data_IF_004553391282
#
_entry.id   IF_004553391282
#
_cell.length_a   1.000
_cell.length_b   1.000
_cell.length_c   1.000
_cell.angle_alpha   90.00
_cell.angle_beta   90.00
_cell.angle_gamma   90.00
#
_symmetry.space_group_name_H-M   'P 1'
#
loop_
_entity.id
_entity.type
_entity.pdbx_description
1 polymer ?
#
# COMPACT_ATOMS: atom_id res chain seq x y z
N UNK A 1 30.62 -6.89 4.83
CA UNK A 1 30.52 -6.08 6.63
C UNK A 1 29.32 -6.31 6.60
N UNK A 2 28.86 -7.04 7.68
CA UNK A 2 27.16 -7.22 8.31
C UNK A 2 27.36 -5.93 9.35
N UNK A 3 26.48 -5.10 9.31
CA UNK A 3 25.75 -4.25 10.27
C UNK A 3 24.44 -4.40 10.18
N UNK A 4 24.22 -5.05 11.17
CA UNK A 4 22.45 -4.78 11.97
C UNK A 4 21.80 -3.85 11.53
N UNK A 5 20.84 -3.07 10.98
CA UNK A 5 20.72 -1.88 10.25
C UNK A 5 20.76 -1.01 11.21
N UNK A 6 20.96 0.27 10.45
CA UNK A 6 20.56 1.76 11.26
C UNK A 6 19.58 2.11 11.37
N UNK A 7 18.74 2.96 11.81
CA UNK A 7 17.21 3.46 12.09
C UNK A 7 17.01 3.88 10.55
N UNK A 8 17.97 4.27 9.71
CA UNK A 8 17.37 5.00 8.42
C UNK A 8 17.66 3.64 7.16
N UNK A 9 17.19 2.18 7.93
CA UNK A 9 17.86 0.98 7.15
C UNK A 9 16.13 0.71 5.91
N UNK A 10 16.31 0.76 4.82
CA UNK A 10 15.25 0.32 4.06
C UNK A 10 14.29 -0.93 4.60
N UNK A 11 13.07 -0.61 4.95
CA UNK A 11 12.03 -1.47 5.26
C UNK A 11 11.88 -1.30 6.40
N UNK A 12 12.36 -0.50 7.58
CA UNK A 12 12.27 -0.52 9.02
C UNK A 12 11.01 0.17 9.27
N UNK A 13 10.20 -0.08 9.96
CA UNK A 13 8.79 0.55 10.48
C UNK A 13 8.57 0.34 11.93
N UNK A 14 8.06 1.29 12.70
CA UNK A 14 7.99 1.33 14.25
C UNK A 14 6.20 0.68 14.48
N UNK A 15 5.50 1.69 13.68
CA UNK A 15 3.93 1.66 13.42
C UNK A 15 3.33 0.96 12.11
N UNK A 16 2.11 0.49 12.30
CA UNK A 16 1.63 -0.34 11.57
C UNK A 16 0.30 0.03 11.55
N UNK A 17 -0.65 0.66 10.85
CA UNK A 17 -2.12 1.33 10.72
C UNK A 17 -2.49 -0.18 10.40
N UNK A 18 -3.46 -0.52 10.71
CA UNK A 18 -4.76 -1.63 10.20
C UNK A 18 -6.20 -0.98 10.43
N UNK A 19 -7.06 -2.11 9.64
CA UNK A 19 -8.40 -1.44 9.99
C UNK A 19 -9.08 -2.73 10.40
N UNK A 20 -10.35 -3.28 10.81
CA UNK A 20 -11.26 -4.42 10.98
C UNK A 20 -12.26 -3.86 9.55
N UNK A 21 -12.28 -5.28 9.52
CA UNK A 21 -13.32 -5.73 8.33
C UNK A 21 -14.87 -5.83 8.35
N UNK A 22 -15.54 -5.10 8.05
CA UNK A 22 -17.11 -4.97 7.84
C UNK A 22 -17.70 -6.19 7.53
N UNK A 23 -19.00 -6.57 8.08
CA UNK A 23 -19.76 -7.48 7.61
C UNK A 23 -20.21 -7.61 6.24
N UNK A 24 -20.50 -6.33 5.73
CA UNK A 24 -20.65 -5.63 4.18
C UNK A 24 -19.70 -5.87 3.14
N UNK A 25 -18.08 -5.90 3.44
CA UNK A 25 -16.85 -6.47 2.80
C UNK A 25 -17.76 -8.01 2.16
N UNK A 26 -18.31 -9.18 2.75
CA UNK A 26 -18.96 -10.47 2.06
C UNK A 26 -19.40 -10.06 0.53
N UNK A 27 -19.79 -9.22 0.24
CA UNK A 27 -21.67 -8.73 -0.48
C UNK A 27 -21.12 -7.24 -1.42
N UNK A 28 -20.53 -6.43 -0.71
CA UNK A 28 -20.42 -5.11 -1.25
C UNK A 28 -19.15 -4.35 -1.36
N UNK A 29 -17.97 -5.25 -1.58
CA UNK A 29 -16.63 -4.79 -1.48
C UNK A 29 -16.07 -5.02 -2.95
N UNK A 30 -15.33 -3.56 -3.58
CA UNK A 30 -15.44 -3.78 -5.24
C UNK A 30 -14.26 -5.23 -5.55
N UNK A 31 -15.08 -5.38 -6.34
CA UNK A 31 -14.20 -6.79 -7.73
C UNK A 31 -14.23 -6.46 -8.65
N UNK A 32 -12.63 -6.99 -9.02
CA UNK A 32 -12.74 -6.97 -10.00
C UNK A 32 -13.46 -8.28 -11.26
N UNK A 33 -13.32 -9.07 -10.67
CA UNK A 33 -13.62 -10.95 -11.35
C UNK A 33 -14.90 -11.21 -9.75
N UNK A 34 -15.64 -11.92 -10.61
CA UNK A 34 -16.76 -12.71 -9.97
C UNK A 34 -16.21 -13.85 -9.09
N UNK A 35 -15.27 -13.78 -8.02
CA UNK A 35 -14.90 -14.92 -7.40
C UNK A 35 -15.86 -15.73 -6.65
N UNK A 36 -15.85 -16.52 -5.97
CA UNK A 36 -16.15 -17.31 -5.12
C UNK A 36 -16.61 -16.60 -4.25
N UNK A 37 -17.96 -16.99 -3.15
CA UNK A 37 -18.47 -16.35 -1.75
C UNK A 37 -17.16 -16.08 -0.87
N UNK A 38 -17.23 -14.51 0.04
CA UNK A 38 -16.07 -14.44 0.48
C UNK A 38 -16.94 -14.89 1.82
N UNK A 39 -16.28 -15.66 2.66
CA UNK A 39 -16.57 -15.95 3.80
C UNK A 39 -16.04 -15.07 5.16
N UNK A 40 -16.84 -14.66 5.76
CA UNK A 40 -16.13 -13.78 6.28
C UNK A 40 -15.68 -13.86 7.82
N UNK A 41 -16.29 -15.35 8.79
CA UNK A 41 -14.99 -15.63 9.75
C UNK A 41 -14.27 -15.92 8.99
N UNK A 42 -14.16 -16.62 7.97
CA UNK A 42 -12.74 -16.79 7.83
C UNK A 42 -11.79 -15.57 7.44
N UNK A 43 -12.22 -14.83 6.49
CA UNK A 43 -11.61 -13.45 6.63
C UNK A 43 -11.61 -12.65 7.72
N UNK A 44 -12.18 -12.19 8.80
CA UNK A 44 -11.50 -12.41 9.90
C UNK A 44 -10.82 -12.91 10.48
N UNK A 45 -11.06 -13.95 10.41
CA UNK A 45 -9.70 -14.95 11.46
C UNK A 45 -8.20 -14.52 10.97
N UNK A 46 -7.98 -14.59 9.49
CA UNK A 46 -7.25 -14.72 8.40
C UNK A 46 -6.41 -12.89 8.63
N UNK A 47 -7.02 -12.18 8.94
CA UNK A 47 -6.47 -10.43 9.48
C UNK A 47 -6.00 -10.95 10.79
N UNK A 48 -6.69 -11.19 11.73
CA UNK A 48 -6.41 -11.19 13.20
C UNK A 48 -4.86 -12.06 13.04
N UNK A 49 -4.52 -13.14 12.10
CA UNK A 49 -3.26 -13.97 12.10
C UNK A 49 -2.78 -12.95 11.51
N UNK A 50 -3.34 -12.04 10.34
CA UNK A 50 -2.11 -10.94 9.98
C UNK A 50 -1.44 -10.24 10.79
N UNK A 51 -2.31 -9.47 11.46
CA UNK A 51 -2.14 -8.34 12.84
C UNK A 51 -1.49 -9.23 13.85
N UNK A 52 -1.37 -10.68 14.06
CA UNK A 52 -0.50 -11.09 15.29
C UNK A 52 0.57 -11.26 14.88
N UNK A 53 0.74 -11.04 13.61
CA UNK A 53 2.33 -11.52 12.94
C UNK A 53 3.28 -10.25 12.79
N UNK A 54 2.32 -8.45 12.63
CA UNK A 54 2.79 -7.46 12.97
C UNK A 54 3.04 -7.11 14.44
N UNK A 55 2.12 -7.19 14.85
CA UNK A 55 2.36 -6.65 16.14
C UNK A 55 3.24 -7.67 17.01
N UNK A 56 2.33 -8.91 17.59
CA UNK A 56 2.95 -9.94 18.29
C UNK A 56 4.44 -10.88 17.83
N UNK A 57 4.35 -10.88 16.53
CA UNK A 57 5.79 -11.58 15.85
C UNK A 57 6.86 -10.88 15.87
N UNK A 58 6.40 -9.46 14.97
CA UNK A 58 7.65 -8.70 14.48
C UNK A 58 7.79 -7.64 15.55
N UNK A 59 6.72 -7.38 16.18
CA UNK A 59 7.07 -6.31 17.60
C UNK A 59 6.84 -4.91 17.22
N UNK A 60 6.30 -4.42 16.39
CA UNK A 60 5.68 -3.24 16.15
C UNK A 60 4.10 -2.63 16.43
N UNK A 61 4.30 -1.59 16.70
CA UNK A 61 3.05 -0.99 17.48
C UNK A 61 2.13 -0.70 16.20
N UNK A 62 1.19 -1.45 16.82
CA UNK A 62 -0.23 -1.67 15.98
C UNK A 62 -1.70 -0.70 16.40
N UNK A 63 -1.94 0.38 15.45
CA UNK A 63 -2.75 0.94 15.29
C UNK A 63 -3.65 0.34 14.98
N UNK A 64 -5.10 0.19 15.70
CA UNK A 64 -5.92 -0.90 15.08
C UNK A 64 -7.52 0.15 14.73
N UNK A 65 -7.69 0.66 13.79
CA UNK A 65 -9.15 0.98 13.56
C UNK A 65 -10.12 0.08 13.72
N UNK A 66 -11.12 0.99 13.71
CA UNK A 66 -12.62 0.06 13.72
C UNK A 66 -12.98 0.05 12.57
N UNK A 67 -13.71 -1.12 12.02
CA UNK A 67 -14.49 -1.46 10.86
C UNK A 67 -15.40 -0.42 10.65
N UNK A 68 -15.88 0.23 9.52
CA UNK A 68 -17.31 0.38 9.06
C UNK A 68 -17.90 0.06 8.01
N UNK A 69 -19.34 -0.85 8.74
CA UNK A 69 -20.41 -1.32 7.65
C UNK A 69 -20.64 -0.58 6.06
N UNK A 70 -20.61 0.93 6.25
CA UNK A 70 -21.19 1.44 5.18
C UNK A 70 -20.08 1.83 4.07
N UNK A 71 -18.71 1.25 4.56
CA UNK A 71 -17.20 1.40 4.05
C UNK A 71 -16.90 -0.16 3.93
N UNK A 72 -17.56 -0.65 3.04
CA UNK A 72 -17.39 -2.45 2.47
C UNK A 72 -15.64 -2.66 2.64
N UNK A 73 -15.02 -1.63 1.60
CA UNK A 73 -13.34 -1.94 1.33
C UNK A 73 -12.52 -0.97 2.65
N UNK A 74 -13.13 -0.57 3.60
CA UNK A 74 -12.14 -0.23 4.46
C UNK A 74 -10.84 -1.13 5.41
N UNK A 75 -10.79 -1.87 5.08
CA UNK A 75 -10.15 -3.23 5.31
C UNK A 75 -8.77 -2.39 4.64
N UNK A 76 -8.76 -2.43 3.37
CA UNK A 76 -7.72 -1.91 2.58
C UNK A 76 -6.82 -0.60 2.58
N UNK A 77 -6.49 -0.38 4.06
CA UNK A 77 -6.15 0.87 4.16
C UNK A 77 -4.50 1.77 3.54
N UNK A 78 -3.91 0.47 2.68
CA UNK A 78 -2.94 0.75 1.93
C UNK A 78 -4.02 2.06 0.86
N UNK A 79 -4.51 2.18 0.21
CA UNK A 79 -5.40 2.89 -0.65
C UNK A 79 -5.15 4.25 -0.45
N UNK A 80 -5.96 4.40 0.69
CA UNK A 80 -5.72 5.73 1.34
C UNK A 80 -4.61 6.70 1.97
N UNK A 81 -3.66 6.07 2.06
CA UNK A 81 -2.50 7.10 2.41
C UNK A 81 -1.34 6.10 1.96
N UNK A 82 0.06 7.10 1.35
CA UNK A 82 1.38 7.25 0.96
C UNK A 82 2.26 7.40 2.31
N UNK A 83 2.76 7.04 3.08
CA UNK A 83 3.61 7.43 3.98
C UNK A 83 5.41 7.14 3.69
N UNK A 84 6.06 8.06 3.96
CA UNK A 84 7.11 8.20 3.38
C UNK A 84 7.82 8.64 4.17
N UNK A 85 8.88 8.72 5.19
CA UNK A 85 9.50 9.07 6.40
C UNK A 85 8.34 9.89 7.18
N UNK A 86 8.96 11.12 7.48
CA UNK A 86 8.01 11.62 8.41
C UNK A 86 6.65 11.93 7.52
N UNK A 87 6.17 12.40 6.61
CA UNK A 87 5.21 12.88 5.48
C UNK A 87 4.10 11.40 4.90
N UNK A 88 2.94 12.19 5.74
CA UNK A 88 1.58 11.06 5.12
C UNK A 88 0.91 12.25 4.12
N UNK A 89 0.90 11.74 2.78
CA UNK A 89 -0.28 11.77 1.97
C UNK A 89 -1.37 10.96 1.92
N UNK A 90 -2.35 11.61 2.62
CA UNK A 90 -3.89 10.88 2.58
C UNK A 90 -4.44 11.55 0.75
N UNK A 91 -4.26 10.04 0.36
CA UNK A 91 -4.91 9.84 -0.95
C UNK A 91 -6.47 10.68 -1.05
N UNK A 92 -6.96 10.55 -2.97
CA UNK A 92 -8.32 10.43 -2.70
C UNK A 92 -8.55 9.57 -3.85
N UNK A 93 -8.96 8.50 -3.30
CA UNK A 93 -9.19 6.77 -3.75
C UNK A 93 -9.96 7.00 -5.48
N UNK A 94 -9.64 6.38 -6.40
CA UNK A 94 -10.34 6.43 -7.53
C UNK A 94 -12.18 6.11 -7.55
N UNK A 95 -12.03 5.21 -6.71
CA UNK A 95 -13.35 4.70 -6.49
C UNK A 95 -14.11 5.71 -5.71
N UNK A 96 -15.15 6.39 -6.21
CA UNK A 96 -16.05 7.25 -4.93
C UNK A 96 -16.75 6.91 -3.82
N UNK A 97 -16.91 5.30 -3.94
CA UNK A 97 -17.41 4.87 -2.67
C UNK A 97 -16.46 4.88 -1.98
N UNK A 98 -14.89 4.72 -2.18
CA UNK A 98 -13.80 4.83 -0.80
C UNK A 98 -13.15 6.03 -0.09
N UNK A 99 -13.94 6.89 -0.87
CA UNK A 99 -12.84 8.49 -0.47
C UNK A 99 -13.41 8.55 0.85
N UNK A 100 -14.96 8.19 1.42
CA UNK A 100 -14.76 8.52 2.88
C UNK A 100 -13.70 8.03 3.94
N UNK A 101 -13.08 6.92 3.47
CA UNK A 101 -12.37 5.77 4.22
C UNK A 101 -10.77 6.83 4.14
N UNK A 102 -10.27 7.57 4.09
CA UNK A 102 -9.71 8.47 3.94
C UNK A 102 -9.77 9.66 5.63
N UNK A 103 -10.68 9.72 5.55
CA UNK A 103 -10.88 10.47 7.19
C UNK A 103 -10.72 9.89 8.54
N UNK A 104 -10.78 9.04 8.74
CA UNK A 104 -10.43 7.85 9.61
C UNK A 104 -8.81 7.58 9.61
N UNK A 105 -8.16 7.47 8.38
CA UNK A 105 -6.87 7.34 8.26
C UNK A 105 -5.48 8.43 8.51
N UNK A 106 -6.43 9.59 8.22
CA UNK A 106 -5.83 11.05 8.56
C UNK A 106 -6.15 11.52 9.81
N UNK A 107 -6.75 11.02 10.42
CA UNK A 107 -7.00 11.15 12.44
C UNK A 107 -5.89 10.11 12.99
N UNK A 108 -5.44 8.69 12.01
CA UNK A 108 -4.87 8.02 12.91
C UNK A 108 -3.44 8.12 12.80
N UNK A 109 -3.10 9.22 11.75
CA UNK A 109 -1.88 9.48 11.36
C UNK A 109 -1.50 11.08 11.68
N UNK A 110 -2.43 11.80 11.93
CA UNK A 110 -2.40 13.25 13.42
C UNK A 110 -1.74 12.45 14.44
N UNK A 111 -2.46 11.65 15.14
CA UNK A 111 -2.19 11.18 16.28
C UNK A 111 -0.83 10.70 16.44
N UNK A 112 -0.32 9.91 15.10
CA UNK A 112 1.18 9.46 14.95
C UNK A 112 1.91 10.52 15.23
N UNK A 113 1.71 11.98 14.75
CA UNK A 113 2.83 13.18 14.78
C UNK A 113 3.05 13.05 13.04
N UNK A 114 2.40 12.49 11.94
CA UNK A 114 3.10 12.78 11.01
C UNK A 114 2.71 13.71 10.14
N UNK A 115 3.32 14.26 9.38
CA UNK A 115 3.54 15.77 8.34
C UNK A 115 2.26 15.09 7.57
N UNK A 116 0.85 15.62 7.43
CA UNK A 116 -0.08 15.36 6.65
C UNK A 116 -0.03 16.42 5.36
N UNK A 117 -0.41 15.61 4.30
CA UNK A 117 -0.80 16.66 3.05
C UNK A 117 -2.00 15.78 2.39
N UNK A 118 -2.89 16.62 2.18
CA UNK A 118 -3.98 16.36 1.57
C UNK A 118 -4.53 16.38 -0.02
N UNK A 119 -4.58 15.37 -0.89
CA UNK A 119 -4.76 15.43 -2.07
C UNK A 119 -6.66 15.86 -2.62
N UNK A 120 -6.36 17.36 -2.59
CA UNK A 120 -7.82 17.87 -2.33
C UNK A 120 -8.55 18.23 -3.60
N UNK A 121 -7.56 17.93 -4.69
CA UNK A 121 -8.04 17.99 -6.12
C UNK A 121 -8.90 17.65 -6.31
N UNK A 122 -10.29 17.60 -6.86
CA UNK A 122 -11.39 16.87 -7.70
C UNK A 122 -11.20 16.43 -8.88
N UNK A 123 -10.15 16.67 -9.62
CA UNK A 123 -9.61 16.11 -10.56
C UNK A 123 -8.63 14.79 -10.46
N UNK A 124 -8.11 14.50 -9.32
CA UNK A 124 -7.29 13.67 -8.70
C UNK A 124 -7.81 12.31 -8.21
N UNK A 125 -6.89 11.65 -8.39
CA UNK A 125 -7.23 10.43 -8.10
C UNK A 125 -5.83 9.87 -8.05
N UNK A 126 -5.65 8.92 -7.09
CA UNK A 126 -4.43 8.18 -6.54
C UNK A 126 -5.15 6.92 -5.20
N UNK A 127 -4.57 5.95 -5.54
CA UNK A 127 -5.16 4.59 -4.45
C UNK A 127 -3.58 4.21 -3.98
N UNK A 128 -3.10 4.23 -3.29
CA UNK A 128 -1.62 3.97 -2.31
C UNK A 128 -1.52 2.27 -3.04
N UNK A 129 -2.03 1.67 -3.26
CA UNK A 129 -1.98 0.45 -4.15
C UNK A 129 -1.13 0.52 -5.61
N UNK A 130 -1.16 1.53 -6.19
CA UNK A 130 -0.64 2.08 -7.14
C UNK A 130 0.76 2.46 -7.17
N UNK A 131 1.07 2.71 -5.66
CA UNK A 131 2.62 3.58 -5.52
C UNK A 131 3.79 2.00 -4.76
N UNK A 132 4.78 2.28 -5.47
CA UNK A 132 5.44 1.52 -4.97
C UNK A 132 6.92 2.35 -4.52
N UNK A 133 7.33 2.56 -3.69
CA UNK A 133 8.48 3.12 -3.17
C UNK A 133 9.39 2.14 -2.63
N UNK A 134 10.61 2.56 -3.56
CA UNK A 134 12.19 1.89 -3.45
C UNK A 134 13.23 2.40 -2.67
N UNK A 135 12.46 3.06 -1.65
CA UNK A 135 13.49 3.53 -0.35
C UNK A 135 14.90 4.49 -1.36
N UNK A 136 14.50 5.05 -2.62
CA UNK A 136 15.28 5.81 -3.91
C UNK A 136 14.72 6.65 -4.97
N UNK A 137 13.04 5.99 -5.11
CA UNK A 137 12.55 6.68 -5.54
C UNK A 137 11.17 6.06 -6.02
N UNK A 138 9.63 6.37 -6.29
CA UNK A 138 8.23 6.31 -6.41
C UNK A 138 8.47 5.64 -8.00
N UNK A 139 7.65 4.46 -8.12
CA UNK A 139 7.24 4.36 -9.23
C UNK A 139 5.31 4.60 -9.18
N UNK A 140 4.55 5.14 -9.73
CA UNK A 140 3.13 5.36 -9.62
C UNK A 140 2.50 4.78 -10.94
N UNK A 141 1.58 3.73 -10.71
CA UNK A 141 0.81 3.14 -11.74
C UNK A 141 -0.02 4.22 -11.75
N UNK A 142 -0.34 4.21 -13.50
CA UNK A 142 -1.05 5.08 -13.77
C UNK A 142 -2.47 3.82 -14.63
N UNK A 143 -3.32 3.98 -13.42
CA UNK A 143 -5.12 2.74 -13.41
C UNK A 143 -6.19 3.77 -13.86
N UNK A 144 -6.97 2.06 -13.67
CA UNK A 144 -8.45 2.79 -13.26
C UNK A 144 -8.78 3.51 -12.36
N UNK A 145 -7.57 3.70 -10.90
CA UNK A 145 -8.01 3.93 -9.66
C UNK A 145 -6.78 5.62 -9.63
N UNK A 146 -5.67 5.73 -10.01
CA UNK A 146 -4.57 6.75 -10.44
C UNK A 146 -4.61 7.69 -11.57
N UNK A 147 -4.82 8.57 -11.64
CA UNK A 147 -4.53 9.37 -12.96
C UNK A 147 -3.11 10.35 -12.77
N UNK A 148 -3.12 10.93 -13.77
CA UNK A 148 -1.45 11.52 -13.90
C UNK A 148 -1.42 12.53 -12.94
N UNK A 149 -2.86 13.38 -12.43
CA UNK A 149 -2.50 14.36 -11.51
C UNK A 149 -2.13 13.94 -10.38
N UNK A 150 -3.18 13.03 -9.94
CA UNK A 150 -2.88 12.42 -8.70
C UNK A 150 -1.29 11.54 -8.46
N UNK A 151 -0.80 11.18 -9.42
CA UNK A 151 0.60 11.08 -9.59
C UNK A 151 1.39 12.44 -9.03
N UNK A 152 1.17 13.26 -10.37
CA UNK A 152 1.80 14.71 -9.96
C UNK A 152 1.53 15.41 -8.94
N UNK A 153 0.77 15.31 -7.98
CA UNK A 153 0.65 15.95 -6.46
C UNK A 153 1.34 14.67 -5.01
N UNK A 154 1.00 13.38 -5.89
CA UNK A 154 2.46 12.65 -5.18
C UNK A 154 4.25 12.82 -4.96
N UNK A 155 4.28 13.57 -6.47
CA UNK A 155 5.76 14.26 -6.60
C UNK A 155 5.81 15.45 -6.29
N UNK A 156 5.10 16.55 -6.19
CA UNK A 156 5.19 17.81 -5.45
C UNK A 156 5.29 16.98 -3.78
N UNK A 157 4.69 16.26 -3.61
CA UNK A 157 4.22 15.99 -2.29
C UNK A 157 5.73 15.14 -1.58
N UNK A 158 6.49 14.90 -2.28
CA UNK A 158 7.52 14.24 -1.91
C UNK A 158 8.49 14.44 -2.89
N UNK A 159 9.26 15.50 -2.95
CA UNK A 159 10.41 16.51 -3.85
C UNK A 159 10.97 15.92 -3.79
N UNK A 160 11.95 15.04 -2.57
CA UNK A 160 13.39 14.84 -2.86
C UNK A 160 13.52 13.45 -3.45
N UNK A 161 12.37 12.72 -3.76
CA UNK A 161 12.42 11.86 -4.60
C UNK A 161 11.74 11.88 -5.65
N UNK A 162 12.52 10.94 -6.83
CA UNK A 162 12.16 11.07 -8.59
C UNK A 162 11.23 9.57 -8.43
N UNK A 163 9.74 10.19 -9.12
CA UNK A 163 8.80 9.99 -9.57
C UNK A 163 8.73 9.09 -10.92
N UNK A 164 8.83 7.94 -10.99
CA UNK A 164 8.23 7.72 -12.21
C UNK A 164 7.08 6.92 -12.86
N UNK A 165 6.25 7.07 -14.24
CA UNK A 165 5.08 6.50 -14.29
C UNK A 165 4.58 5.58 -14.70
N UNK A 166 4.08 4.26 -14.19
CA UNK A 166 3.94 2.61 -15.28
C UNK A 166 2.56 2.84 -15.53
N UNK A 167 2.32 2.83 -16.83
CA UNK A 167 1.11 2.04 -17.93
C UNK A 167 0.54 1.03 -16.28
N UNK A 168 -0.93 0.82 -16.12
CA UNK A 168 -1.48 -0.48 -15.69
C UNK A 168 -2.76 -0.34 -16.10
N UNK A 169 -2.76 -1.85 -17.12
CA UNK A 169 -3.70 -1.78 -18.25
C UNK A 169 -4.69 -3.09 -17.76
N UNK A 170 -3.89 -3.87 -17.12
CA UNK A 170 -4.57 -5.34 -16.70
C UNK A 170 -4.60 -5.81 -15.75
N UNK A 171 -4.39 -4.89 -14.62
CA UNK A 171 -4.16 -5.55 -13.52
C UNK A 171 -5.27 -4.19 -12.26
N UNK A 172 -5.64 -4.23 -11.52
CA UNK A 172 -5.87 -3.02 -10.50
C UNK A 172 -4.93 -2.13 -9.85
N UNK A 173 -4.18 -2.58 -9.53
CA UNK A 173 -2.96 -1.12 -9.10
C UNK A 173 -1.78 -2.36 -10.23
N UNK A 174 -0.37 -1.14 -9.50
CA UNK A 174 0.74 -1.30 -10.05
C UNK A 174 1.11 -2.64 -9.51
N UNK A 175 0.87 -2.59 -7.42
CA UNK A 175 1.43 -3.49 -6.96
C UNK A 175 0.46 -4.99 -6.47
N UNK A 176 -0.47 -4.88 -7.82
CA UNK A 176 -1.02 -6.49 -7.83
C UNK A 176 0.25 -7.46 -8.15
N UNK A 177 0.79 -6.94 -8.68
CA UNK A 177 1.70 -7.98 -9.97
C UNK A 177 3.43 -7.58 -9.51
N UNK A 178 3.42 -6.48 -8.27
CA UNK A 178 4.99 -6.55 -8.22
C UNK A 178 4.73 -5.74 -6.67
N UNK A 179 6.32 -6.10 -5.72
CA UNK A 179 6.72 -5.06 -4.45
C UNK A 179 8.22 -5.30 -4.12
N UNK A 180 8.79 -4.53 -2.69
CA UNK A 180 9.66 -4.54 -2.80
C UNK A 180 10.02 -6.09 -1.75
N UNK A 181 11.04 -6.84 -2.18
CA UNK A 181 11.69 -8.16 -1.45
C UNK A 181 12.70 -7.72 -0.85
N UNK A 182 13.52 -6.87 -0.77
CA UNK A 182 14.41 -6.42 -0.48
C UNK A 182 15.09 -5.30 -1.01
N UNK A 183 16.55 -4.67 -0.28
CA UNK A 183 17.40 -3.29 -0.63
C UNK A 183 17.65 -3.51 -1.88
N UNK A 184 16.86 -2.81 -2.93
CA UNK A 184 16.90 -3.09 -4.10
C UNK A 184 16.70 -4.60 -5.18
N UNK A 185 15.80 -5.22 -4.64
CA UNK A 185 15.44 -5.79 -5.21
C UNK A 185 13.90 -6.08 -5.10
N UNK A 186 13.51 -6.59 -6.34
CA UNK A 186 11.65 -6.07 -6.71
C UNK A 186 11.15 -7.63 -7.22
N UNK A 187 9.99 -8.11 -6.12
CA UNK A 187 9.48 -9.22 -6.83
C UNK A 187 8.58 -8.56 -7.79
N UNK A 188 8.70 -9.37 -9.08
CA UNK A 188 7.08 -9.30 -9.89
C UNK A 188 6.95 -10.65 -10.69
N UNK A 189 6.16 -10.47 -10.83
CA UNK A 189 5.12 -11.38 -11.67
C UNK A 189 5.62 -11.73 -13.19
N UNK A 190 5.08 -12.80 -13.91
CA UNK A 190 5.22 -12.98 -15.29
C UNK A 190 4.60 -12.66 -16.45
N UNK A 191 3.10 -11.91 -16.00
CA UNK A 191 2.31 -11.46 -16.34
C UNK A 191 2.67 -10.62 -17.51
N UNK A 192 2.46 -10.38 -18.79
CA UNK A 192 2.74 -9.13 -19.68
C UNK A 192 2.85 -8.03 -18.81
N UNK A 193 1.93 -7.87 -17.97
CA UNK A 193 1.78 -6.58 -17.55
C UNK A 193 3.00 -6.43 -16.66
N UNK A 194 3.08 -7.35 -16.00
CA UNK A 194 4.19 -7.22 -15.25
C UNK A 194 5.51 -6.96 -15.91
N UNK A 195 5.58 -7.00 -16.67
CA UNK A 195 6.51 -7.73 -17.75
C UNK A 195 6.86 -6.37 -18.79
N UNK A 196 6.06 -5.43 -19.20
CA UNK A 196 5.50 -4.51 -19.20
C UNK A 196 6.31 -3.01 -18.52
N UNK A 197 5.64 -3.01 -17.07
CA UNK A 197 6.14 -1.68 -16.11
C UNK A 197 7.43 -2.62 -16.27
N UNK A 198 8.15 -3.97 -15.73
CA UNK A 198 9.54 -4.10 -15.43
C UNK A 198 10.78 -2.86 -16.32
N UNK A 199 10.38 -3.18 -17.30
CA UNK A 199 11.46 -2.61 -18.57
C UNK A 199 11.31 -1.49 -18.54
N UNK A 200 10.65 -0.61 -17.38
CA UNK A 200 10.07 0.71 -17.28
C UNK A 200 10.85 0.91 -15.95
N UNK A 201 11.67 0.00 -14.76
CA UNK A 201 12.08 -0.09 -13.81
C UNK A 201 13.51 -1.07 -13.96
N UNK A 202 14.33 0.09 -13.61
CA UNK A 202 15.93 -0.07 -13.69
C UNK A 202 16.44 -1.05 -12.31
N UNK A 203 16.03 -2.07 -11.84
CA UNK A 203 16.11 -2.67 -10.85
C UNK A 203 16.43 -4.23 -10.99
N UNK A 204 17.61 -4.90 -9.92
CA UNK A 204 18.06 -6.36 -10.07
C UNK A 204 15.88 -7.32 -9.31
N UNK A 205 15.85 -8.48 -10.23
CA UNK A 205 14.85 -8.82 -9.91
C UNK A 205 14.99 -10.10 -9.39
N UNK A 206 13.77 -10.22 -8.54
CA UNK A 206 13.74 -12.08 -8.28
C UNK A 206 12.21 -12.46 -9.19
N UNK A 207 12.31 -13.33 -10.17
CA UNK A 207 11.06 -13.81 -10.56
C UNK A 207 10.58 -14.77 -9.81
N UNK A 208 8.92 -14.32 -9.44
CA UNK A 208 8.18 -15.69 -8.91
C UNK A 208 7.08 -16.06 -9.80
N UNK A 209 7.05 -17.94 -9.80
CA UNK A 209 5.94 -18.37 -10.34
C UNK A 209 4.46 -17.78 -10.07
N UNK A 210 4.30 -17.32 -8.67
CA UNK A 210 3.30 -17.43 -7.81
C UNK A 210 3.63 -16.76 -6.61
N UNK A 211 2.11 -15.42 -6.22
CA UNK A 211 2.64 -14.75 -5.65
C UNK A 211 3.71 -13.83 -5.07
N UNK A 212 3.42 -12.19 -5.86
CA UNK A 212 4.44 -10.97 -5.95
C UNK A 212 3.79 -9.90 -4.90
N UNK A 213 3.30 -10.05 -3.96
CA UNK A 213 2.43 -8.89 -3.27
C UNK A 213 2.61 -9.39 -1.95
N UNK A 214 4.08 -8.78 -1.57
CA UNK A 214 4.39 -9.03 -0.41
C UNK A 214 4.54 -7.82 0.73
N UNK A 215 4.74 -7.65 1.79
CA UNK A 215 5.13 -6.57 2.90
C UNK A 215 6.28 -7.16 3.35
N UNK A 216 7.66 -6.13 3.03
CA UNK A 216 8.65 -6.34 3.58
C UNK A 216 8.57 -5.51 4.72
N UNK A 217 9.08 -6.23 5.85
CA UNK A 217 9.55 -5.13 7.17
C UNK A 217 10.56 -6.05 7.50
N UNK A 218 12.26 -5.32 8.12
CA UNK A 218 13.10 -5.07 8.72
C UNK A 218 13.12 -5.21 9.91
N UNK A 219 12.64 -6.74 10.49
CA UNK A 219 13.13 -7.09 12.14
C UNK A 219 14.45 -6.61 12.69
N UNK A 220 14.70 -5.36 13.96
CA UNK A 220 15.20 -5.79 14.92
C UNK A 220 15.75 -6.79 15.42
N UNK A 221 16.81 -7.84 15.24
CA UNK A 221 17.27 -8.63 16.35
C UNK A 221 17.57 -7.87 17.61
N UNK A 222 16.71 -8.01 18.68
CA UNK A 222 17.47 -7.29 20.08
C UNK A 222 18.41 -8.77 20.45
N UNK A 223 19.80 -8.36 20.58
CA UNK A 223 20.84 -9.21 21.33
C UNK A 223 20.00 -9.54 22.50
#
# INVERSE_FOLDING_TARGET
MASLGHPATFGRATHVVVRALPESLAQQALRRTKGDEVDFARAERQHQLYVGVLGSKLGLQVVQLPADESLPDCVFVEDVAVVCEETALITRPGAPSRRKEADMMKEALEKLQLNIVEMKDENATLDGGDVLFTGREFFVGLSKRTNQRGAEILADTFKDYAVSTVPVVDALHLKSFCSMAGPNLIAIGSSESAQKALKRMSFVLFHLEACVNFLLIKKEMMP
#
